data_IF_013723840900
#
_entry.id   IF_013723840900
#
_cell.length_a   1.000
_cell.length_b   1.000
_cell.length_c   1.000
_cell.angle_alpha   90.00
_cell.angle_beta   90.00
_cell.angle_gamma   90.00
#
_symmetry.space_group_name_H-M   'P 1'
#
loop_
_entity.id
_entity.type
_entity.pdbx_description
1 polymer ?
#
# COMPACT_ATOMS: atom_id res chain seq x y z
N UNK A 1 0.96 19.65 20.32
CA UNK A 1 -0.12 18.77 20.03
C UNK A 1 0.47 17.56 20.12
N UNK A 2 0.07 16.55 20.49
CA UNK A 2 0.05 15.01 20.25
C UNK A 2 -0.61 14.95 18.75
N UNK A 3 0.27 14.27 18.36
CA UNK A 3 -0.39 13.65 16.50
C UNK A 3 -1.30 12.83 16.76
N UNK A 4 -2.71 13.08 16.68
CA UNK A 4 -4.07 12.27 16.53
C UNK A 4 -3.36 10.77 15.75
N UNK A 5 -4.49 9.78 16.43
CA UNK A 5 -4.50 8.43 15.69
C UNK A 5 -4.23 8.13 14.40
N UNK A 6 -3.94 7.97 13.09
CA UNK A 6 -4.07 8.00 11.59
C UNK A 6 -5.21 7.16 11.63
N UNK A 7 -6.25 7.63 10.65
CA UNK A 7 -7.22 6.19 9.82
C UNK A 7 -6.39 5.04 9.09
N UNK A 8 -6.71 4.25 9.73
CA UNK A 8 -6.28 2.74 8.77
C UNK A 8 -7.14 1.82 8.02
N UNK A 9 -6.62 1.90 7.03
CA UNK A 9 -7.65 0.86 6.06
C UNK A 9 -6.37 0.06 4.95
N UNK A 10 -7.44 -0.73 4.60
CA UNK A 10 -6.65 -1.09 3.34
C UNK A 10 -6.93 -0.50 2.07
N UNK A 11 -6.20 -0.13 1.21
CA UNK A 11 -6.54 0.67 -0.02
C UNK A 11 -6.55 0.29 -1.23
N UNK A 12 -6.13 -0.81 -1.24
CA UNK A 12 -6.04 -2.18 -2.51
C UNK A 12 -5.80 -3.41 -2.22
N UNK A 13 -6.34 -4.12 -2.70
CA UNK A 13 -6.48 -5.77 -2.53
C UNK A 13 -6.37 -6.27 -4.48
N UNK A 14 -5.25 -7.41 -4.59
CA UNK A 14 -5.79 -8.46 -5.26
C UNK A 14 -5.48 -9.73 -4.83
N UNK A 15 -6.10 -10.47 -5.26
CA UNK A 15 -6.80 -11.69 -5.06
C UNK A 15 -6.37 -12.10 -6.85
N UNK A 16 -5.75 -13.64 -6.63
CA UNK A 16 -5.31 -14.21 -8.06
C UNK A 16 -5.47 -15.68 -7.07
N UNK A 17 -6.05 -16.07 -9.00
CA UNK A 17 -6.21 -17.89 -8.42
C UNK A 17 -5.99 -18.37 -9.88
N UNK A 18 -6.85 -19.65 -10.26
CA UNK A 18 -6.30 -20.52 -11.48
C UNK A 18 -8.45 -20.55 -11.58
N UNK A 19 -8.75 -20.53 -12.72
CA UNK A 19 -9.72 -20.16 -13.37
C UNK A 19 -9.57 -21.66 -14.25
N UNK A 20 -10.56 -23.13 -13.76
CA UNK A 20 -10.54 -23.97 -14.93
C UNK A 20 -11.23 -23.06 -16.57
N UNK A 21 -11.26 -24.65 -16.86
CA UNK A 21 -11.51 -24.29 -19.08
C UNK A 21 -13.11 -23.86 -18.79
N UNK A 22 -13.89 -25.23 -17.76
CA UNK A 22 -15.11 -24.58 -17.85
C UNK A 22 -15.74 -23.50 -17.33
N UNK A 23 -14.55 -23.10 -16.02
CA UNK A 23 -15.47 -21.96 -15.40
C UNK A 23 -15.10 -20.92 -16.45
N UNK A 24 -13.75 -20.77 -16.96
CA UNK A 24 -13.53 -19.96 -17.67
C UNK A 24 -14.83 -19.33 -18.78
N UNK A 25 -14.99 -20.39 -19.30
CA UNK A 25 -16.43 -20.30 -20.27
C UNK A 25 -17.65 -19.76 -19.75
N UNK A 26 -17.91 -20.23 -18.87
CA UNK A 26 -19.11 -20.19 -17.63
C UNK A 26 -18.61 -18.68 -17.44
N UNK A 27 -18.20 -18.02 -16.83
CA UNK A 27 -17.68 -16.61 -16.23
C UNK A 27 -17.46 -15.51 -17.50
N UNK A 28 -16.96 -15.88 -18.71
CA UNK A 28 -17.00 -15.36 -19.48
C UNK A 28 -18.68 -14.75 -20.13
N UNK A 29 -18.98 -15.97 -20.22
CA UNK A 29 -20.40 -15.96 -20.91
C UNK A 29 -21.51 -15.53 -20.15
N UNK A 30 -21.30 -15.49 -18.36
CA UNK A 30 -21.86 -14.40 -17.47
C UNK A 30 -22.04 -12.98 -17.51
N UNK A 31 -20.21 -12.97 -17.63
CA UNK A 31 -20.00 -10.93 -18.16
C UNK A 31 -20.39 -10.91 -19.30
N UNK A 32 -20.80 -11.39 -20.63
CA UNK A 32 -21.06 -11.53 -21.62
C UNK A 32 -22.76 -10.69 -21.55
N UNK A 33 -23.41 -10.96 -20.69
CA UNK A 33 -24.91 -10.70 -20.44
C UNK A 33 -25.31 -9.80 -19.68
N UNK A 34 -24.31 -9.71 -18.56
CA UNK A 34 -24.40 -8.72 -17.38
C UNK A 34 -24.10 -7.22 -17.83
N UNK A 35 -25.16 -6.06 -17.83
CA UNK A 35 -25.19 -5.16 -18.17
C UNK A 35 -23.99 -4.53 -17.20
N UNK A 36 -23.74 -4.57 -16.21
CA UNK A 36 -22.99 -3.78 -15.30
C UNK A 36 -21.39 -4.41 -15.37
N UNK A 37 -21.02 -5.34 -16.33
CA UNK A 37 -19.62 -5.71 -16.58
C UNK A 37 -19.29 -5.18 -18.06
N UNK A 38 -18.49 -4.13 -17.96
CA UNK A 38 -17.33 -4.38 -19.37
C UNK A 38 -16.27 -5.30 -19.72
N UNK A 39 -16.56 -5.90 -20.99
CA UNK A 39 -16.01 -7.31 -20.91
C UNK A 39 -15.21 -6.27 -22.40
N UNK A 40 -13.70 -7.15 -22.76
CA UNK A 40 -12.72 -6.87 -23.67
C UNK A 40 -11.89 -7.63 -23.67
N UNK A 41 -10.67 -7.79 -24.86
CA UNK A 41 -9.74 -8.73 -25.22
C UNK A 41 -10.07 -10.49 -25.12
N UNK A 42 -10.97 -10.25 -25.70
CA UNK A 42 -12.33 -11.73 -25.43
C UNK A 42 -11.66 -12.63 -26.61
N UNK A 43 -10.95 -13.61 -25.68
CA UNK A 43 -10.48 -14.97 -26.85
C UNK A 43 -10.68 -16.52 -25.56
N UNK A 44 -10.82 -17.35 -26.05
CA UNK A 44 -10.97 -18.64 -25.18
C UNK A 44 -10.00 -18.59 -24.58
N UNK A 45 -8.73 -18.12 -24.40
CA UNK A 45 -7.97 -18.22 -23.29
C UNK A 45 -7.23 -17.26 -22.57
N UNK A 46 -8.85 -16.42 -22.77
CA UNK A 46 -8.20 -14.84 -22.20
C UNK A 46 -9.30 -13.76 -21.74
N UNK A 47 -9.47 -12.94 -21.27
CA UNK A 47 -10.27 -12.01 -21.32
C UNK A 47 -10.19 -10.77 -19.80
N UNK A 48 -10.22 -9.46 -20.23
CA UNK A 48 -10.41 -8.75 -19.32
C UNK A 48 -11.71 -8.08 -19.23
N UNK A 49 -11.88 -7.85 -18.08
CA UNK A 49 -13.15 -7.14 -17.98
C UNK A 49 -13.19 -5.57 -16.76
N UNK A 50 -13.89 -5.50 -16.62
CA UNK A 50 -14.20 -4.66 -15.40
C UNK A 50 -16.11 -4.40 -14.97
N UNK A 51 -15.87 -4.74 -13.69
CA UNK A 51 -17.16 -4.63 -13.34
C UNK A 51 -16.93 -3.79 -11.93
N UNK A 52 -19.01 -3.54 -11.27
CA UNK A 52 -19.14 -2.24 -10.74
C UNK A 52 -19.11 -1.09 -11.12
N UNK A 53 -19.48 -0.21 -11.71
CA UNK A 53 -18.92 1.24 -12.29
C UNK A 53 -17.37 1.26 -12.30
N UNK A 54 -16.49 0.12 -13.12
CA UNK A 54 -15.24 0.29 -13.05
C UNK A 54 -14.45 0.18 -11.86
N UNK A 55 -15.09 0.15 -10.61
CA UNK A 55 -14.26 -0.46 -9.47
C UNK A 55 -13.41 -1.30 -9.72
N UNK A 56 -14.00 -2.62 -10.18
CA UNK A 56 -12.96 -3.90 -10.29
C UNK A 56 -12.18 -3.82 -11.31
N UNK A 57 -10.98 -4.47 -11.57
CA UNK A 57 -10.55 -5.19 -12.79
C UNK A 57 -10.45 -6.37 -12.49
N UNK A 58 -10.68 -6.91 -13.75
CA UNK A 58 -10.52 -8.81 -13.93
C UNK A 58 -9.86 -8.82 -14.52
N UNK A 59 -8.81 -9.96 -14.94
CA UNK A 59 -7.96 -10.57 -16.18
C UNK A 59 -7.62 -11.94 -16.10
N UNK A 60 -8.67 -12.60 -17.01
CA UNK A 60 -7.64 -14.13 -17.16
C UNK A 60 -6.89 -14.27 -18.43
N UNK A 61 -5.91 -14.95 -18.39
CA UNK A 61 -4.81 -15.28 -19.38
C UNK A 61 -3.87 -16.24 -19.38
N UNK A 62 -4.35 -17.71 -19.54
CA UNK A 62 -4.18 -18.77 -19.27
C UNK A 62 -2.96 -19.41 -19.86
N UNK A 63 -2.50 -18.75 -21.69
CA UNK A 63 -1.29 -18.82 -22.16
C UNK A 63 -0.06 -18.29 -21.34
N UNK A 64 -0.62 -16.91 -21.16
CA UNK A 64 0.28 -16.34 -20.17
C UNK A 64 0.91 -17.25 -18.70
N UNK A 65 -0.29 -17.08 -18.02
CA UNK A 65 0.14 -17.92 -16.82
C UNK A 65 0.92 -19.23 -17.04
N UNK A 66 0.58 -20.20 -18.16
CA UNK A 66 1.31 -21.42 -18.42
C UNK A 66 2.67 -21.86 -19.00
N UNK A 67 2.80 -20.24 -19.58
CA UNK A 67 4.46 -19.82 -20.00
C UNK A 67 5.22 -19.11 -18.50
N UNK A 68 4.32 -18.83 -17.66
CA UNK A 68 5.16 -18.19 -16.63
C UNK A 68 5.30 -19.14 -15.55
N UNK A 69 4.33 -20.54 -15.76
CA UNK A 69 4.23 -20.83 -14.29
C UNK A 69 3.55 -20.36 -13.03
N UNK A 70 2.76 -19.77 -13.49
CA UNK A 70 1.42 -18.77 -12.62
C UNK A 70 0.22 -19.02 -12.82
N UNK A 71 -0.52 -18.78 -11.61
CA UNK A 71 -2.02 -18.45 -11.07
C UNK A 71 -2.62 -17.81 -12.45
N UNK A 72 -3.98 -18.17 -13.42
CA UNK A 72 -4.03 -17.89 -14.26
C UNK A 72 -5.00 -16.35 -14.86
N UNK A 73 -5.95 -16.19 -13.54
CA UNK A 73 -6.64 -15.21 -13.07
C UNK A 73 -6.34 -14.10 -11.73
N UNK A 74 -6.21 -12.83 -12.43
CA UNK A 74 -6.18 -11.40 -11.36
C UNK A 74 -7.73 -10.73 -11.03
N UNK A 75 -7.86 -10.65 -9.59
CA UNK A 75 -8.93 -9.38 -9.92
C UNK A 75 -8.29 -8.51 -9.04
N UNK A 76 -8.50 -7.31 -9.26
CA UNK A 76 -7.70 -5.89 -8.65
C UNK A 76 -9.02 -4.95 -8.17
N UNK A 77 -9.00 -4.65 -6.91
CA UNK A 77 -9.93 -3.25 -6.98
C UNK A 77 -9.50 -2.58 -5.43
N UNK A 78 -10.10 -1.34 -4.61
CA UNK A 78 -9.82 -1.07 -3.72
C UNK A 78 -11.24 -1.23 -2.89
N UNK A 79 -11.07 -2.14 -1.81
CA UNK A 79 -12.25 -2.38 -0.86
C UNK A 79 -12.72 -1.09 -0.25
N UNK A 80 -12.04 -0.18 0.28
CA UNK A 80 -12.89 1.17 0.63
C UNK A 80 -13.92 1.78 -0.67
N UNK A 81 -13.93 1.20 -1.66
CA UNK A 81 -14.38 1.81 -3.00
C UNK A 81 -15.93 0.97 -2.98
N UNK A 82 -16.44 -0.30 -2.46
CA UNK A 82 -17.10 -0.93 -2.58
C UNK A 82 -17.60 -1.01 -1.36
N UNK A 83 -19.29 -1.23 -1.66
CA UNK A 83 -20.71 -1.98 -0.82
C UNK A 83 -20.49 -2.91 0.05
N UNK A 84 -20.82 -3.36 1.04
CA UNK A 84 -20.80 -4.55 1.06
C UNK A 84 -21.52 -5.71 0.42
N UNK A 85 -22.86 -5.19 -0.12
CA UNK A 85 -23.49 -6.09 -1.37
C UNK A 85 -22.36 -6.42 -2.79
N UNK A 86 -21.78 -5.25 -3.01
CA UNK A 86 -20.85 -5.38 -4.09
C UNK A 86 -19.61 -6.17 -3.69
N UNK A 87 -19.77 -6.12 -2.53
CA UNK A 87 -18.12 -7.22 -1.81
C UNK A 87 -18.88 -8.54 -2.45
N UNK A 88 -20.00 -9.03 -1.57
CA UNK A 88 -20.61 -10.03 -1.63
C UNK A 88 -21.10 -10.67 -3.11
N UNK A 89 -21.48 -9.52 -3.81
CA UNK A 89 -21.52 -10.00 -5.65
C UNK A 89 -20.10 -10.54 -5.91
N UNK A 90 -19.43 -9.52 -5.58
CA UNK A 90 -17.77 -10.02 -6.32
C UNK A 90 -17.29 -10.85 -6.07
N UNK A 91 -17.29 -11.57 -4.41
CA UNK A 91 -17.39 -12.87 -3.74
C UNK A 91 -17.64 -14.00 -4.45
N UNK A 92 -19.32 -14.05 -4.75
CA UNK A 92 -20.48 -14.86 -4.80
C UNK A 92 -19.67 -15.37 -6.77
N UNK A 93 -19.73 -14.41 -7.42
CA UNK A 93 -20.09 -14.41 -8.72
C UNK A 93 -18.24 -14.48 -9.52
N UNK A 94 -17.73 -13.73 -8.97
CA UNK A 94 -16.21 -13.87 -9.70
C UNK A 94 -15.58 -15.14 -8.41
N UNK A 95 -15.38 -14.58 -7.61
CA UNK A 95 -14.18 -14.83 -6.21
C UNK A 95 -14.39 -16.72 -6.15
N UNK A 96 -15.33 -16.83 -5.93
CA UNK A 96 -15.78 -17.95 -5.56
C UNK A 96 -15.51 -19.39 -7.07
N UNK A 97 -15.14 -18.91 -8.02
CA UNK A 97 -15.05 -19.76 -8.90
C UNK A 97 -13.40 -19.85 -9.10
N UNK A 98 -12.78 -19.16 -8.92
CA UNK A 98 -11.50 -19.38 -8.55
C UNK A 98 -10.80 -20.55 -7.67
N UNK A 99 -9.87 -21.57 -8.18
CA UNK A 99 -9.35 -22.41 -7.56
C UNK A 99 -8.09 -21.94 -7.10
N UNK A 100 -7.16 -22.35 -5.62
CA UNK A 100 -5.93 -21.98 -5.48
C UNK A 100 -6.02 -20.23 -5.28
N UNK A 101 -6.72 -19.60 -4.86
CA UNK A 101 -6.78 -18.43 -4.88
C UNK A 101 -5.97 -18.00 -3.37
N UNK A 102 -5.48 -16.98 -3.44
CA UNK A 102 -5.42 -16.42 -2.38
C UNK A 102 -4.50 -14.78 -2.75
N UNK A 103 -4.20 -13.57 -1.87
CA UNK A 103 -3.55 -12.52 -1.74
C UNK A 103 -2.61 -12.26 -2.45
N UNK A 104 -2.42 -11.46 -3.44
CA UNK A 104 -1.04 -11.02 -4.30
C UNK A 104 -0.45 -9.87 -3.84
N UNK A 105 -1.19 -8.81 -3.72
CA UNK A 105 -1.08 -7.76 -3.35
C UNK A 105 -2.15 -7.12 -2.10
N UNK A 106 -1.49 -6.29 -1.34
CA UNK A 106 -2.53 -5.73 0.10
C UNK A 106 -1.30 -3.98 -0.04
N UNK A 107 -2.56 -3.52 0.45
CA UNK A 107 -2.22 -2.01 0.44
C UNK A 107 -2.59 -1.09 1.58
N UNK A 108 -1.67 -1.05 2.56
CA UNK A 108 -2.40 -0.84 4.08
C UNK A 108 -2.43 1.13 3.53
N UNK A 109 -3.17 1.89 4.19
CA UNK A 109 -3.40 3.40 4.16
C UNK A 109 -3.27 3.91 5.56
N UNK A 110 -2.59 4.83 5.99
CA UNK A 110 -2.58 5.33 6.91
C UNK A 110 -2.61 6.79 6.76
N UNK A 111 -4.31 7.66 6.99
CA UNK A 111 -4.61 9.11 6.78
C UNK A 111 -4.10 9.58 7.95
N UNK A 112 -3.28 10.90 8.26
CA UNK A 112 -2.85 11.27 9.03
C UNK A 112 -3.53 13.13 9.05
N UNK A 113 -4.19 13.79 9.61
CA UNK A 113 -4.55 15.23 9.48
C UNK A 113 -3.44 15.99 10.35
N UNK A 114 -2.23 15.46 9.75
CA UNK A 114 -0.87 16.68 9.96
C UNK A 114 -0.03 16.78 8.80
N UNK A 115 0.99 17.82 8.95
CA UNK A 115 1.37 17.73 7.63
C UNK A 115 3.29 17.36 7.64
N UNK A 116 3.08 16.05 6.76
CA UNK A 116 4.40 15.39 6.77
C UNK A 116 4.80 15.80 6.21
N UNK A 117 5.00 16.93 5.26
CA UNK A 117 6.33 17.46 4.28
C UNK A 117 7.50 17.81 5.21
N UNK A 118 7.34 18.01 6.30
CA UNK A 118 8.11 18.88 7.40
C UNK A 118 9.23 17.35 7.64
N UNK A 119 8.38 16.43 8.09
CA UNK A 119 8.90 15.41 8.95
C UNK A 119 10.40 14.32 7.77
N UNK A 120 10.87 13.66 8.55
CA UNK A 120 12.26 13.19 8.06
C UNK A 120 11.84 11.55 8.28
N UNK A 121 11.66 11.23 6.80
CA UNK A 121 11.31 9.80 6.75
C UNK A 121 12.28 9.10 6.57
N UNK A 122 13.12 8.04 7.05
CA UNK A 122 13.75 7.09 6.73
C UNK A 122 13.72 5.47 7.04
N UNK A 123 14.69 4.70 6.53
CA UNK A 123 14.74 3.30 7.02
C UNK A 123 15.75 2.76 7.60
N UNK A 124 15.45 1.57 8.08
CA UNK A 124 17.17 1.11 8.47
C UNK A 124 18.37 0.45 7.74
N UNK A 125 17.59 -0.33 6.68
CA UNK A 125 18.25 -1.16 5.04
C UNK A 125 18.30 0.54 4.33
N UNK A 126 19.23 0.59 3.61
CA UNK A 126 19.28 1.13 2.34
C UNK A 126 18.25 1.26 1.23
N UNK A 127 17.46 1.57 0.99
CA UNK A 127 16.53 1.75 0.03
C UNK A 127 16.89 2.70 -1.04
N UNK A 128 16.28 2.65 -2.58
CA UNK A 128 16.12 3.19 -3.11
C UNK A 128 15.03 4.41 -2.92
N UNK A 129 15.04 5.90 -2.90
CA UNK A 129 14.28 6.84 -2.44
C UNK A 129 14.00 7.46 -4.06
N UNK A 130 12.86 8.20 -3.60
CA UNK A 130 12.32 9.30 -4.80
C UNK A 130 11.20 10.36 -4.17
N UNK A 131 11.76 12.09 -4.30
CA UNK A 131 10.85 13.03 -3.59
C UNK A 131 10.24 13.75 -4.82
N UNK A 132 9.18 13.89 -4.81
CA UNK A 132 8.45 14.72 -5.56
C UNK A 132 8.32 16.72 -5.05
N UNK A 133 9.01 16.98 -5.19
CA UNK A 133 8.73 18.45 -5.41
C UNK A 133 7.51 19.58 -5.83
N UNK A 134 6.96 19.92 -5.07
CA UNK A 134 5.70 21.11 -5.64
C UNK A 134 6.54 22.60 -6.11
N UNK A 135 5.41 23.51 -6.97
CA UNK A 135 5.88 24.60 -7.80
C UNK A 135 6.77 25.32 -5.90
N UNK A 136 6.04 25.49 -4.88
CA UNK A 136 6.33 25.72 -3.77
C UNK A 136 7.80 25.67 -3.49
N UNK A 137 8.53 24.26 -3.87
CA UNK A 137 10.13 23.76 -3.21
C UNK A 137 9.71 22.55 -1.90
N UNK A 138 8.26 22.45 -1.66
CA UNK A 138 7.91 21.72 -0.61
C UNK A 138 7.93 20.41 -1.28
N UNK A 139 8.74 19.85 -0.51
CA UNK A 139 7.89 17.84 -0.97
C UNK A 139 6.13 17.53 -0.89
N UNK A 140 5.90 16.94 -1.91
CA UNK A 140 4.38 16.36 -1.49
C UNK A 140 4.63 15.12 -2.01
N UNK A 141 5.24 14.28 -2.31
CA UNK A 141 5.36 12.84 -2.44
C UNK A 141 6.75 12.49 -1.83
N UNK A 142 7.13 11.18 -1.09
CA UNK A 142 8.24 10.57 -1.01
C UNK A 142 7.77 9.02 -1.19
N UNK A 143 8.81 8.92 -1.79
CA UNK A 143 9.06 7.02 -2.03
C UNK A 143 10.29 6.45 -1.44
N UNK A 144 9.81 5.39 -0.99
CA UNK A 144 11.23 4.48 -0.60
C UNK A 144 10.72 3.22 -0.98
N UNK A 145 11.90 2.28 -1.63
CA UNK A 145 11.81 1.38 -2.52
C UNK A 145 11.37 1.61 -4.03
N UNK A 146 11.46 0.40 -4.75
CA UNK A 146 10.61 0.27 -6.21
C UNK A 146 8.97 -0.25 -6.12
N UNK A 147 8.26 0.30 -7.04
CA UNK A 147 7.03 -0.71 -7.25
C UNK A 147 7.11 -2.01 -7.69
N UNK A 148 8.23 -2.39 -7.95
CA UNK A 148 8.28 -3.89 -8.56
C UNK A 148 8.31 -4.99 -7.22
N UNK A 149 8.78 -3.89 -6.07
CA UNK A 149 9.51 -5.17 -4.74
C UNK A 149 8.33 -5.40 -4.07
N UNK A 150 8.52 -6.04 -3.52
CA UNK A 150 7.70 -7.22 -2.25
C UNK A 150 7.09 -5.88 -1.42
N UNK A 151 7.91 -4.70 -1.10
CA UNK A 151 7.23 -3.40 -0.16
C UNK A 151 7.89 -2.69 -0.83
N UNK A 152 6.53 -1.45 -0.71
CA UNK A 152 7.01 -0.02 -1.21
C UNK A 152 6.06 0.63 -0.60
N UNK A 153 7.10 1.89 -0.04
CA UNK A 153 6.10 2.62 0.60
C UNK A 153 5.83 4.32 -0.02
N UNK A 154 4.95 4.68 0.38
CA UNK A 154 4.43 6.30 -0.61
C UNK A 154 4.10 6.51 0.72
N UNK A 155 4.54 8.37 0.98
CA UNK A 155 4.21 9.36 1.77
C UNK A 155 4.03 10.37 0.69
N UNK A 156 2.59 11.02 1.09
CA UNK A 156 2.50 11.72 -0.04
C UNK A 156 1.01 12.61 0.54
N UNK A 157 0.65 14.06 0.33
CA UNK A 157 -0.18 14.71 -0.15
C UNK A 157 -1.43 14.52 -0.41
N UNK A 158 -2.18 13.56 0.47
CA UNK A 158 -3.56 12.92 0.16
C UNK A 158 -4.70 13.99 -0.44
N UNK A 159 -4.75 15.01 0.26
CA UNK A 159 -5.61 16.03 -0.07
C UNK A 159 -4.80 16.71 -0.76
N UNK A 160 -3.90 17.21 -1.53
CA UNK A 160 -3.21 17.41 -3.22
C UNK A 160 -3.87 16.60 -3.96
N UNK A 161 -3.58 15.19 -3.92
CA UNK A 161 -3.99 14.56 -5.00
C UNK A 161 -5.55 13.97 -5.13
N UNK A 162 -6.18 14.33 -4.06
CA UNK A 162 -7.43 14.64 -4.00
C UNK A 162 -7.91 15.63 -5.18
N UNK A 163 -7.32 17.01 -5.43
CA UNK A 163 -8.07 18.12 -5.69
C UNK A 163 -7.67 18.19 -7.27
N UNK A 164 -6.02 17.68 -7.39
CA UNK A 164 -6.38 17.02 -8.69
C UNK A 164 -6.81 16.20 -9.65
N UNK A 165 -7.33 15.29 -8.65
CA UNK A 165 -8.84 14.06 -9.64
C UNK A 165 -9.82 14.64 -9.20
N UNK A 166 -9.76 16.10 -9.05
CA UNK A 166 -11.83 16.64 -8.45
C UNK A 166 -12.19 15.33 -8.00
N UNK A 167 -12.03 14.94 -7.00
CA UNK A 167 -12.56 14.44 -5.93
C UNK A 167 -13.26 15.45 -4.98
N UNK A 168 -14.28 14.71 -3.84
CA UNK A 168 -14.75 15.49 -3.28
C UNK A 168 -13.84 16.35 -2.36
N UNK A 169 -14.31 18.07 -1.72
CA UNK A 169 -13.37 18.48 -0.78
C UNK A 169 -13.27 17.93 0.71
N UNK A 170 -12.12 18.33 1.15
CA UNK A 170 -11.16 17.33 2.30
C UNK A 170 -11.76 18.43 3.36
N UNK A 171 -12.61 18.60 4.14
CA UNK A 171 -12.52 19.75 5.41
C UNK A 171 -11.07 19.57 5.88
N UNK A 172 -10.58 18.99 6.38
CA UNK A 172 -9.04 18.74 7.75
C UNK A 172 -8.08 19.95 6.70
N UNK A 173 -7.65 20.83 7.15
CA UNK A 173 -6.59 21.56 6.73
C UNK A 173 -5.31 20.70 5.94
N UNK A 174 -4.80 19.76 6.63
CA UNK A 174 -3.64 18.84 6.09
C UNK A 174 -4.37 17.50 5.87
N UNK A 175 -4.08 16.42 4.76
CA UNK A 175 -4.40 15.86 5.01
C UNK A 175 -3.08 14.35 3.97
N UNK A 176 -2.27 13.95 4.87
CA UNK A 176 -1.29 12.89 4.33
C UNK A 176 -1.37 11.16 4.41
N UNK A 177 -0.66 10.62 3.42
CA UNK A 177 -1.24 9.70 3.62
C UNK A 177 0.80 9.33 3.13
N UNK A 178 0.19 8.06 4.39
CA UNK A 178 1.39 7.13 4.56
C UNK A 178 1.08 5.52 4.20
N UNK A 179 1.20 4.69 2.73
CA UNK A 179 0.28 4.33 1.91
C UNK A 179 1.86 2.80 2.17
N UNK A 180 1.35 2.02 2.33
CA UNK A 180 2.09 0.83 1.80
C UNK A 180 1.97 -0.72 1.34
N UNK A 181 2.52 -0.52 0.26
CA UNK A 181 2.08 -1.70 -0.94
C UNK A 181 2.88 -2.79 -0.46
N UNK A 182 2.42 -4.02 -0.33
CA UNK A 182 3.08 -5.27 -0.27
C UNK A 182 2.48 -6.00 -1.02
N UNK A 183 3.18 -7.02 -1.30
CA UNK A 183 3.36 -8.08 -2.56
C UNK A 183 3.56 -9.13 -2.48
N UNK A 184 3.25 -10.11 -3.02
CA UNK A 184 4.27 -11.52 -3.01
C UNK A 184 4.13 -12.26 -2.25
N UNK A 185 5.04 -12.78 -1.34
CA UNK A 185 4.99 -12.87 0.35
C UNK A 185 4.92 -12.13 1.17
N UNK A 186 4.95 -10.91 0.85
CA UNK A 186 5.01 -9.58 1.96
C UNK A 186 3.43 -9.55 2.35
N UNK A 187 2.83 -9.91 1.78
CA UNK A 187 1.07 -10.03 2.18
C UNK A 187 0.98 -10.74 3.48
N UNK A 188 1.48 -11.51 3.59
CA UNK A 188 0.96 -12.56 4.86
C UNK A 188 1.99 -12.16 6.07
N UNK A 189 2.79 -10.68 6.18
CA UNK A 189 3.18 -10.27 6.91
C UNK A 189 2.32 -8.62 7.09
N UNK A 190 1.48 -8.08 6.07
CA UNK A 190 0.95 -7.12 6.47
C UNK A 190 1.00 -6.77 8.37
N UNK A 191 0.63 -7.61 9.41
CA UNK A 191 1.21 -6.93 10.02
C UNK A 191 2.24 -6.30 11.50
N UNK A 192 2.98 -6.96 10.37
CA UNK A 192 4.41 -6.40 10.82
C UNK A 192 5.50 -5.59 9.62
N UNK A 193 5.10 -4.95 8.79
CA UNK A 193 5.92 -5.06 7.66
C UNK A 193 6.57 -3.30 7.28
N UNK A 194 6.35 -2.73 8.76
CA UNK A 194 7.24 -1.86 9.04
C UNK A 194 8.66 -1.11 9.79
N UNK A 195 8.45 -1.98 10.32
CA UNK A 195 9.23 -1.91 12.01
C UNK A 195 10.72 -1.44 11.58
N UNK A 196 10.95 -1.40 10.38
CA UNK A 196 12.22 -0.34 9.79
C UNK A 196 11.96 0.48 9.30
N UNK A 197 10.60 1.25 8.95
CA UNK A 197 10.52 2.89 8.85
C UNK A 197 9.94 3.46 10.06
N UNK A 198 11.11 4.86 9.87
CA UNK A 198 10.72 5.88 10.93
C UNK A 198 10.40 7.20 10.58
N UNK A 199 9.32 7.68 10.90
CA UNK A 199 9.00 9.09 10.18
C UNK A 199 9.06 10.23 11.68
N UNK A 200 9.81 10.78 11.36
CA UNK A 200 10.61 11.79 12.83
C UNK A 200 10.64 12.70 12.36
N UNK A 201 10.54 13.80 13.41
CA UNK A 201 10.91 15.38 13.36
C UNK A 201 12.03 15.59 14.22
N UNK A 202 13.64 15.30 13.42
CA UNK A 202 14.52 15.56 14.62
C UNK A 202 14.78 16.53 14.87
N UNK A 203 15.11 17.32 15.96
CA UNK A 203 16.03 18.51 16.52
C UNK A 203 17.50 18.70 16.49
N UNK A 204 18.06 19.06 15.32
CA UNK A 204 18.91 18.51 14.57
C UNK A 204 20.47 19.53 15.53
N UNK A 205 19.43 20.34 16.49
CA UNK A 205 20.53 21.29 17.67
C UNK A 205 20.61 20.34 18.89
N UNK A 206 19.93 19.73 19.42
CA UNK A 206 20.03 19.07 20.49
C UNK A 206 21.46 18.34 20.88
N UNK A 207 22.13 17.67 19.54
CA UNK A 207 23.19 17.26 19.75
C UNK A 207 24.22 18.26 20.73
N UNK A 208 25.02 17.48 21.89
CA UNK A 208 25.86 18.32 22.51
C UNK A 208 27.17 18.97 21.64
N UNK A 209 27.46 17.93 21.12
CA UNK A 209 28.83 18.69 19.83
C UNK A 209 28.16 19.29 18.37
N UNK A 210 28.95 20.27 18.47
CA UNK A 210 28.75 20.90 16.92
C UNK A 210 28.96 20.19 15.85
N UNK A 211 30.00 19.53 15.84
CA UNK A 211 30.26 18.38 14.53
C UNK A 211 29.29 17.24 14.27
N UNK A 212 28.38 16.87 15.42
CA UNK A 212 26.90 16.18 15.32
C UNK A 212 25.94 16.92 14.76
N UNK A 213 25.75 18.10 15.20
CA UNK A 213 24.92 18.68 14.59
C UNK A 213 24.98 19.15 13.16
N UNK A 214 26.10 19.50 13.22
CA UNK A 214 26.14 19.66 11.22
C UNK A 214 26.21 18.71 10.57
N UNK A 215 27.16 17.65 11.29
CA UNK A 215 26.65 15.72 9.78
C UNK A 215 25.09 16.03 10.39
N UNK A 216 23.87 15.88 11.35
CA UNK A 216 22.59 15.72 11.36
C UNK A 216 22.24 16.57 10.25
N UNK A 217 22.55 18.28 10.53
CA UNK A 217 21.92 19.14 9.48
C UNK A 217 22.20 18.35 7.93
N UNK A 218 23.58 18.24 7.71
CA UNK A 218 24.10 18.12 6.38
C UNK A 218 23.01 16.92 5.78
N UNK A 219 22.87 15.86 6.71
CA UNK A 219 22.59 14.42 6.41
C UNK A 219 20.87 14.28 6.30
N UNK A 220 20.47 15.19 6.67
CA UNK A 220 18.64 15.36 6.42
C UNK A 220 18.37 16.00 4.97
N UNK A 221 19.21 17.24 4.93
CA UNK A 221 18.94 18.05 4.25
C UNK A 221 19.51 17.81 2.63
N UNK A 222 20.59 16.35 2.87
CA UNK A 222 21.46 15.98 1.51
C UNK A 222 21.28 14.49 1.69
N UNK A 223 20.41 14.12 0.72
CA UNK A 223 20.11 12.60 1.03
C UNK A 223 21.17 11.77 0.17
N UNK A 224 22.19 12.81 -0.58
CA UNK A 224 23.36 12.08 -1.34
C UNK A 224 24.44 12.06 -0.28
N UNK A 225 24.64 12.22 0.25
CA UNK A 225 25.44 12.37 1.80
C UNK A 225 25.65 11.31 2.34
N UNK A 226 24.32 10.66 2.39
CA UNK A 226 24.53 9.35 3.00
C UNK A 226 25.30 8.54 2.13
N UNK A 227 25.14 8.80 0.90
CA UNK A 227 26.37 7.70 0.21
C UNK A 227 27.63 8.03 0.41
N UNK A 228 28.50 8.69 0.88
CA UNK A 228 30.01 9.27 1.63
C UNK A 228 30.20 8.54 2.72
N UNK A 229 29.38 8.15 3.25
CA UNK A 229 29.70 7.42 4.60
C UNK A 229 29.64 5.73 4.66
N UNK A 230 30.69 5.31 5.38
CA UNK A 230 30.84 4.19 5.52
C UNK A 230 29.97 3.78 6.51
N UNK A 231 29.53 1.98 6.21
CA UNK A 231 28.35 1.44 6.95
C UNK A 231 28.29 1.78 8.69
N UNK A 232 29.41 1.68 9.44
CA UNK A 232 29.26 2.12 10.94
C UNK A 232 29.22 3.59 11.14
N UNK A 233 29.44 4.75 10.18
CA UNK A 233 28.96 5.88 10.49
C UNK A 233 27.85 6.00 10.42
N UNK A 234 27.50 5.67 8.79
CA UNK A 234 25.40 5.54 8.85
C UNK A 234 24.86 5.36 9.92
N UNK A 235 24.92 3.71 10.60
CA UNK A 235 24.39 3.67 11.74
C UNK A 235 24.60 4.48 12.68
N UNK A 236 25.85 4.91 13.34
CA UNK A 236 25.93 6.02 14.56
C UNK A 236 24.81 7.31 13.95
N UNK A 237 24.60 7.70 12.63
CA UNK A 237 23.89 9.11 12.93
C UNK A 237 22.39 8.80 12.50
N UNK A 238 22.26 7.49 11.67
CA UNK A 238 20.66 6.70 11.78
C UNK A 238 20.32 6.66 13.51
N UNK A 239 21.22 6.15 14.34
CA UNK A 239 20.65 5.95 15.91
C UNK A 239 20.90 7.69 16.11
N UNK A 240 21.81 8.55 16.40
CA UNK A 240 21.73 9.85 16.92
C UNK A 240 20.13 10.82 16.19
N UNK A 241 19.61 10.39 14.97
CA UNK A 241 18.54 11.10 13.86
C UNK A 241 17.19 10.40 15.29
N UNK A 242 17.46 9.22 15.35
CA UNK A 242 16.08 8.80 16.29
C UNK A 242 16.23 9.13 17.45
N UNK A 243 17.43 9.42 18.48
CA UNK A 243 17.38 9.89 19.75
C UNK A 243 17.24 11.34 19.60
N UNK A 244 17.47 12.58 18.82
CA UNK A 244 17.28 13.33 18.69
C UNK A 244 15.01 13.94 18.32
N UNK A 245 14.86 12.99 18.14
CA UNK A 245 13.50 13.03 17.30
C UNK A 245 12.79 12.65 18.23
N UNK A 246 11.76 13.91 18.80
CA UNK A 246 10.84 13.91 20.13
C UNK A 246 9.71 12.87 19.73
N UNK A 247 9.56 12.72 18.20
CA UNK A 247 8.34 12.30 17.89
C UNK A 247 8.55 11.40 16.87
N UNK A 248 8.22 9.95 16.63
CA UNK A 248 8.45 8.70 15.83
C UNK A 248 6.58 8.33 15.49
N UNK A 249 5.80 8.91 14.17
CA UNK A 249 4.87 8.70 13.93
C UNK A 249 4.80 7.18 13.77
N UNK A 250 5.88 6.40 13.25
CA UNK A 250 5.60 5.28 13.17
C UNK A 250 5.28 4.54 14.92
N UNK A 251 5.38 5.04 15.78
CA UNK A 251 4.73 4.41 17.22
C UNK A 251 3.69 4.61 16.51
N UNK A 252 2.94 5.54 16.41
CA UNK A 252 1.67 5.29 16.61
C UNK A 252 1.00 4.87 15.25
N UNK A 253 1.70 4.88 14.05
CA UNK A 253 1.34 3.31 13.32
C UNK A 253 1.07 2.01 13.89
N UNK A 254 1.76 1.82 14.39
CA UNK A 254 1.76 0.40 15.16
C UNK A 254 1.04 0.25 15.98
N UNK A 255 0.59 1.39 16.92
CA UNK A 255 -0.44 1.10 17.95
C UNK A 255 -1.63 1.15 17.00
N UNK A 256 -2.04 1.90 16.33
CA UNK A 256 -3.69 2.10 15.19
C UNK A 256 -3.74 0.67 14.84
N UNK A 257 -2.22 -0.22 13.98
CA UNK A 257 -2.26 -1.79 13.65
C UNK A 257 -2.84 -2.05 14.17
N UNK A 258 -2.25 -2.29 15.49
CA UNK A 258 -2.39 -3.40 16.53
C UNK A 258 -3.99 -3.20 17.07
N UNK A 259 -4.70 -1.85 17.51
CA UNK A 259 -6.23 -1.44 17.55
C UNK A 259 -6.89 -2.24 16.69
N UNK A 260 -6.48 -1.93 15.38
CA UNK A 260 -7.82 -2.75 14.35
C UNK A 260 -7.39 -4.02 13.50
N UNK A 261 -5.80 -4.20 13.93
CA UNK A 261 -5.54 -5.84 13.48
C UNK A 261 -6.91 -6.55 13.34
N UNK A 262 -7.57 -7.25 14.04
CA UNK A 262 -9.07 -8.02 14.40
C UNK A 262 -9.76 -8.09 13.43
N UNK A 263 -10.01 -6.39 13.14
CA UNK A 263 -11.19 -6.02 12.19
C UNK A 263 -10.47 -5.75 10.67
N UNK A 264 -9.24 -5.68 10.47
CA UNK A 264 -8.70 -6.04 8.67
C UNK A 264 -8.30 -7.39 8.79
N UNK A 265 -8.08 -8.40 9.35
CA UNK A 265 -7.86 -9.82 9.51
C UNK A 265 -9.66 -10.48 9.32
N UNK A 266 -10.12 -9.93 9.70
CA UNK A 266 -11.62 -10.04 9.17
C UNK A 266 -12.16 -9.48 7.56
N UNK A 267 -11.54 -8.99 7.44
CA UNK A 267 -11.53 -7.99 5.99
C UNK A 267 -10.70 -8.99 5.23
N UNK A 268 -9.66 -9.68 5.22
CA UNK A 268 -9.25 -10.23 4.49
C UNK A 268 -9.94 -11.74 4.53
N UNK A 269 -10.22 -11.96 5.73
CA UNK A 269 -11.05 -13.53 6.33
C UNK A 269 -12.31 -13.68 4.74
N UNK A 270 -12.97 -12.62 4.92
CA UNK A 270 -13.91 -12.62 4.17
C UNK A 270 -13.76 -12.85 2.58
N UNK A 271 -12.55 -12.85 2.15
CA UNK A 271 -12.11 -13.16 0.66
C UNK A 271 -12.00 -14.97 0.22
N UNK A 272 -11.27 -15.18 1.67
CA UNK A 272 -10.86 -16.76 1.92
C UNK A 272 -12.22 -17.13 1.67
N UNK A 273 -12.45 -18.33 0.74
CA UNK A 273 -13.34 -19.36 1.21
C UNK A 273 -13.24 -19.96 2.31
N UNK A 274 -14.23 -20.03 3.08
CA UNK A 274 -14.80 -20.43 4.40
C UNK A 274 -14.19 -21.94 4.09
N UNK A 275 -13.44 -22.58 4.81
CA UNK A 275 -13.15 -24.03 5.10
C UNK A 275 -14.71 -23.98 6.06
N UNK A 276 -15.17 -24.75 4.93
CA UNK A 276 -16.82 -25.55 5.38
C UNK A 276 -15.64 -26.51 6.31
N UNK A 277 -15.73 -26.46 7.15
CA UNK A 277 -15.66 -27.77 8.49
C UNK A 277 -16.82 -28.81 7.49
N UNK A 278 -16.57 -29.92 7.03
CA UNK A 278 -17.14 -31.05 6.74
C UNK A 278 -17.43 -31.67 7.65
N UNK A 279 -18.63 -31.67 8.63
CA UNK A 279 -19.63 -32.15 9.72
C UNK A 279 -18.93 -32.47 11.08
#
# INVERSE_FOLDING_TARGET
>A
MHPQNPKLSFDAMTIVGNLSRDNAQKLSSFMSIEPQIRLWDILQTKFKAKALQEKVYIEYDKVKADTWDRRNMRVEFNPNKLTHEEMIWLKQNIIDYMEDDGFTRLDLAFDFEDDLSDYYAMTDKAVKKTIFYGRNGKPETKYFGVRDSNRFIRIYNKKQERKDNADVEVMSEHLWRVEIELKRDMVDYWNDCFNDLHILKPDWTSPEKLNEQAMVYMLIHEEGKWGELNKRTKYKYKKIIKEISPIDLTEIMKLTLRENEKQLQKQIDFWHREFRFWE
#
